data_IF_694620220989
#
_entry.id   IF_694620220989
#
_cell.length_a   1.000
_cell.length_b   1.000
_cell.length_c   1.000
_cell.angle_alpha   90.00
_cell.angle_beta   90.00
_cell.angle_gamma   90.00
#
_symmetry.space_group_name_H-M   'P 1'
#
loop_
_entity.id
_entity.type
_entity.pdbx_description
1 polymer ?
#
# COMPACT_ATOMS: atom_id res chain seq x y z
N UNK A 1 -13.87 3.73 8.04
CA UNK A 1 -13.63 2.80 8.89
C UNK A 1 -14.14 2.91 10.35
N UNK A 2 -14.53 1.47 10.99
CA UNK A 2 -14.95 1.72 12.47
C UNK A 2 -13.85 1.60 13.34
N UNK A 3 -13.76 2.27 14.61
CA UNK A 3 -12.65 1.82 15.92
C UNK A 3 -12.25 0.79 16.06
N UNK A 4 -13.00 -0.25 15.89
CA UNK A 4 -12.65 -1.70 15.71
C UNK A 4 -11.41 -1.98 15.21
N UNK A 5 -11.68 -1.69 13.80
CA UNK A 5 -10.89 -2.53 12.52
C UNK A 5 -9.42 -1.15 12.81
N UNK A 6 -9.66 0.23 13.13
CA UNK A 6 -8.61 1.57 13.44
C UNK A 6 -7.92 0.25 14.52
N UNK A 7 -7.86 -0.43 15.38
CA UNK A 7 -7.53 -0.84 16.68
C UNK A 7 -7.00 -2.25 16.35
N UNK A 8 -7.55 -2.78 15.94
CA UNK A 8 -6.91 -4.19 15.41
C UNK A 8 -5.64 -3.88 14.27
N UNK A 9 -5.81 -2.77 13.58
CA UNK A 9 -4.25 -2.27 12.75
C UNK A 9 -3.26 -1.60 13.46
N UNK A 10 -3.74 -0.83 14.48
CA UNK A 10 -2.82 -0.49 15.34
C UNK A 10 -2.10 -1.45 15.94
N UNK A 11 -2.57 -2.39 16.92
CA UNK A 11 -2.05 -3.54 17.30
C UNK A 11 -1.09 -4.59 16.19
N UNK A 12 -1.77 -4.73 14.77
CA UNK A 12 -0.93 -5.52 13.86
C UNK A 12 0.49 -4.37 13.87
N UNK A 13 0.41 -3.30 13.86
CA UNK A 13 1.40 -2.49 13.43
C UNK A 13 2.51 -2.41 14.88
N UNK A 14 2.18 -2.67 15.76
CA UNK A 14 2.98 -2.88 17.21
C UNK A 14 3.85 -4.16 17.60
N UNK A 15 2.93 -5.80 16.90
CA UNK A 15 3.70 -6.63 17.01
C UNK A 15 4.40 -6.24 15.71
N UNK A 16 4.22 -5.79 14.53
CA UNK A 16 5.32 -6.08 13.66
C UNK A 16 6.75 -5.21 13.96
N UNK A 17 6.51 -4.11 15.04
CA UNK A 17 7.46 -3.29 15.74
C UNK A 17 8.42 -4.32 16.01
N UNK A 18 7.65 -5.12 17.38
CA UNK A 18 8.17 -6.19 18.24
C UNK A 18 9.11 -6.93 17.50
N UNK A 19 8.66 -7.78 16.24
CA UNK A 19 9.17 -8.69 16.11
C UNK A 19 10.03 -8.39 14.57
N UNK A 20 10.39 -6.91 14.73
CA UNK A 20 11.52 -6.32 13.64
C UNK A 20 10.85 -6.97 12.08
N UNK A 21 9.52 -6.72 12.09
CA UNK A 21 9.03 -6.60 10.72
C UNK A 21 8.42 -5.70 9.91
N UNK A 22 8.64 -5.17 8.87
CA UNK A 22 8.44 -3.77 8.01
C UNK A 22 7.13 -4.56 7.05
N UNK A 23 6.00 -3.13 8.42
CA UNK A 23 4.74 -3.49 7.12
C UNK A 23 4.84 -2.00 6.42
N UNK A 24 4.28 -1.76 5.80
CA UNK A 24 3.67 -0.51 4.63
C UNK A 24 2.08 -1.31 4.45
N UNK A 25 1.13 -0.26 4.86
CA UNK A 25 -0.20 -0.80 4.41
C UNK A 25 -1.16 0.68 4.45
N UNK A 26 -2.11 0.29 3.41
CA UNK A 26 -2.83 2.20 3.36
C UNK A 26 -3.99 1.22 2.95
N UNK A 27 -5.03 2.02 2.99
CA UNK A 27 -7.07 1.85 2.88
C UNK A 27 -6.99 3.19 1.81
N UNK A 28 -7.45 2.44 0.58
CA UNK A 28 -8.05 3.49 -0.28
C UNK A 28 -9.65 3.46 -0.43
N UNK A 29 -10.03 5.16 -0.18
CA UNK A 29 -11.20 5.14 -0.51
C UNK A 29 -11.75 5.16 -1.97
N UNK A 30 -12.69 4.39 -2.43
CA UNK A 30 -12.92 3.78 -3.48
C UNK A 30 -13.75 4.97 -3.96
N UNK A 31 -14.66 5.54 -3.49
CA UNK A 31 -14.90 6.93 -4.68
C UNK A 31 -14.23 7.82 -4.82
N UNK A 32 -13.32 7.84 -4.23
CA UNK A 32 -12.33 9.00 -4.48
C UNK A 32 -11.16 8.38 -5.19
N UNK A 33 -10.77 6.82 -5.36
CA UNK A 33 -9.27 6.79 -5.60
C UNK A 33 -8.13 6.86 -5.01
N UNK A 34 -8.03 7.74 -3.53
CA UNK A 34 -7.19 8.21 -3.06
C UNK A 34 -6.47 7.16 -1.58
N UNK A 35 -5.38 7.43 -0.78
CA UNK A 35 -5.00 6.78 0.17
C UNK A 35 -5.94 7.22 1.69
N UNK A 36 -6.82 6.93 2.14
CA UNK A 36 -7.31 7.19 2.99
C UNK A 36 -6.82 6.96 4.24
N UNK A 37 -5.78 6.14 4.36
CA UNK A 37 -5.40 5.98 5.75
C UNK A 37 -4.10 5.24 5.31
N UNK A 38 -2.81 5.89 5.86
CA UNK A 38 -1.54 5.00 5.63
C UNK A 38 -0.79 4.85 7.31
N UNK A 39 -0.32 3.10 7.47
CA UNK A 39 0.07 2.50 8.27
C UNK A 39 1.36 2.11 8.19
N UNK A 40 2.55 2.40 8.83
CA UNK A 40 4.02 1.98 8.95
C UNK A 40 4.59 1.41 10.13
N UNK A 41 5.24 0.44 9.65
CA UNK A 41 5.94 0.06 10.56
C UNK A 41 7.44 0.05 10.00
N UNK A 42 8.88 -0.26 10.50
CA UNK A 42 10.22 -0.27 10.63
C UNK A 42 10.86 0.95 9.75
N UNK A 43 11.81 0.56 9.34
CA UNK A 43 12.61 2.12 8.80
C UNK A 43 12.20 2.71 7.39
N UNK A 44 12.48 4.04 7.01
CA UNK A 44 12.06 4.34 6.07
C UNK A 44 12.34 3.76 4.81
N UNK A 45 14.14 3.37 4.91
CA UNK A 45 14.62 2.67 3.69
C UNK A 45 13.99 1.21 3.57
N UNK A 46 13.18 0.41 4.50
CA UNK A 46 12.83 -0.95 4.36
C UNK A 46 11.32 -0.69 4.28
N UNK A 47 10.55 0.38 4.24
CA UNK A 47 9.55 0.96 3.58
C UNK A 47 9.34 1.02 2.31
N UNK A 48 10.71 1.70 1.89
CA UNK A 48 10.88 2.21 0.25
C UNK A 48 11.26 0.77 -0.55
N UNK A 49 11.87 0.01 -0.03
CA UNK A 49 11.96 -1.57 -0.25
C UNK A 49 10.61 -2.11 -0.72
N UNK A 50 9.50 -2.03 0.57
CA UNK A 50 8.17 -2.95 0.46
C UNK A 50 7.07 -1.97 -0.34
N UNK A 51 7.84 -0.84 -0.48
CA UNK A 51 6.63 -0.07 -1.48
C UNK A 51 7.20 -0.41 -3.39
N UNK A 52 8.13 -0.09 -3.35
CA UNK A 52 8.81 -0.67 -4.68
C UNK A 52 8.20 -1.95 -5.33
N UNK A 53 8.36 -2.84 -4.14
CA UNK A 53 8.09 -4.46 -5.11
C UNK A 53 6.55 -4.04 -4.79
N UNK A 54 5.64 -3.51 -4.30
CA UNK A 54 4.06 -4.05 -4.81
C UNK A 54 4.01 -2.72 -5.81
N UNK A 55 4.73 -1.77 -6.08
CA UNK A 55 4.45 -1.06 -7.02
C UNK A 55 5.07 -2.09 -8.71
N UNK A 56 6.08 -2.69 -8.01
CA UNK A 56 6.58 -3.18 -9.80
C UNK A 56 5.46 -4.40 -10.05
N UNK A 57 4.95 -5.17 -8.60
CA UNK A 57 3.62 -6.19 -9.10
C UNK A 57 2.57 -5.23 -9.71
N UNK A 58 2.23 -4.20 -9.14
CA UNK A 58 1.15 -3.01 -10.08
C UNK A 58 1.40 -3.16 -11.74
N UNK A 59 2.73 -2.80 -11.59
CA UNK A 59 2.93 -2.42 -13.29
C UNK A 59 2.61 -3.99 -14.06
N UNK A 60 3.02 -4.82 -13.52
CA UNK A 60 3.19 -6.14 -14.07
C UNK A 60 1.61 -6.59 -14.49
N UNK A 61 0.78 -6.44 -13.10
CA UNK A 61 -0.88 -6.18 -13.92
C UNK A 61 -1.53 -5.64 -14.50
N UNK A 62 -0.83 -4.29 -14.45
CA UNK A 62 -1.42 -2.92 -15.10
C UNK A 62 -1.05 -3.25 -16.65
N UNK A 63 0.02 -3.71 -16.78
CA UNK A 63 0.47 -4.17 -18.45
C UNK A 63 -0.70 -5.38 -18.63
N UNK A 64 -0.87 -6.27 -17.90
CA UNK A 64 -1.25 -7.31 -18.13
C UNK A 64 -3.02 -6.96 -18.90
N UNK A 65 -3.31 -6.11 -18.42
CA UNK A 65 -4.37 -6.20 -18.11
C UNK A 65 -4.96 -4.89 -19.26
N UNK A 66 -6.18 -4.76 -19.98
CA UNK A 66 -6.60 -4.20 -20.79
C UNK A 66 -7.56 -2.89 -19.71
N UNK A 67 -6.72 -2.17 -18.86
CA UNK A 67 -7.21 -0.98 -17.86
C UNK A 67 -6.86 0.40 -18.58
N UNK A 68 -8.00 1.33 -18.50
CA UNK A 68 -7.66 2.77 -18.91
C UNK A 68 -7.71 3.80 -18.34
N UNK A 69 -7.36 3.39 -16.45
CA UNK A 69 -7.62 4.50 -15.39
C UNK A 69 -6.41 5.22 -15.85
N UNK A 70 -6.55 6.37 -15.28
CA UNK A 70 -5.01 7.34 -15.34
C UNK A 70 -4.06 7.46 -15.01
N UNK A 71 -4.35 6.16 -13.76
CA UNK A 71 -2.80 5.96 -13.55
C UNK A 71 -2.33 4.29 -13.92
N UNK A 72 -2.98 3.66 -14.76
CA UNK A 72 -2.88 2.57 -15.60
C UNK A 72 -2.37 3.11 -16.71
N UNK A 73 -2.44 4.10 -17.21
CA UNK A 73 -2.41 4.64 -18.60
C UNK A 73 -0.88 5.69 -18.47
N UNK A 74 -0.37 6.05 -17.50
CA UNK A 74 0.61 6.78 -17.31
C UNK A 74 1.71 5.62 -17.23
N UNK A 75 1.44 4.48 -16.17
CA UNK A 75 2.53 3.54 -15.89
C UNK A 75 2.65 2.84 -17.48
N UNK A 76 1.73 2.72 -18.35
CA UNK A 76 1.97 1.99 -20.24
C UNK A 76 2.43 2.66 -21.02
N UNK A 77 2.65 4.29 -20.58
CA UNK A 77 3.21 5.38 -21.35
C UNK A 77 4.41 5.73 -20.73
N UNK A 78 4.68 6.01 -19.73
CA UNK A 78 6.22 5.82 -19.25
C UNK A 78 7.06 4.74 -19.42
#
# INVERSE_FOLDING_TARGET
MNDKIQNLLMELVKECRKGKVTIVLSTVDSEMMEASSVLLAGSLPEQAIAFSELFEKFKEEALAHDCDCPQCKQIKES
#
